data_IF_228995586260
#
_entry.id   IF_228995586260
#
_cell.length_a   1.000
_cell.length_b   1.000
_cell.length_c   1.000
_cell.angle_alpha   90.00
_cell.angle_beta   90.00
_cell.angle_gamma   90.00
#
_symmetry.space_group_name_H-M   'P 1'
#
loop_
_entity.id
_entity.type
_entity.pdbx_description
1 polymer ?
#
# COMPACT_ATOMS: atom_id res chain seq x y z
N UNK A 1 13.03 24.82 -3.00
CA UNK A 1 11.43 24.28 -3.66
C UNK A 1 10.57 23.62 -2.78
N UNK A 2 9.68 23.50 -3.08
CA UNK A 2 8.14 23.51 -2.05
C UNK A 2 8.30 21.56 -1.82
N UNK A 3 7.97 21.20 -0.59
CA UNK A 3 8.56 19.88 -0.50
C UNK A 3 7.15 19.02 -1.11
N UNK A 4 8.32 17.58 -1.60
CA UNK A 4 7.39 16.78 -2.34
C UNK A 4 6.29 16.32 -1.33
N UNK A 5 4.96 15.90 -2.13
CA UNK A 5 3.91 15.51 -1.68
C UNK A 5 3.61 14.24 -1.77
N UNK A 6 3.40 13.20 -1.01
CA UNK A 6 2.64 12.14 -0.97
C UNK A 6 1.11 12.20 -0.40
N UNK A 7 -0.11 11.85 -1.16
CA UNK A 7 -1.42 11.66 -0.86
C UNK A 7 -1.47 9.81 -0.76
N UNK A 8 -1.87 9.35 0.12
CA UNK A 8 -1.65 7.83 1.00
C UNK A 8 -2.82 7.68 0.52
N UNK A 9 -3.70 6.67 0.14
CA UNK A 9 -4.74 5.75 -0.03
C UNK A 9 -4.36 4.84 0.43
N UNK A 10 -5.18 4.68 1.90
CA UNK A 10 -5.29 3.21 2.25
C UNK A 10 -6.67 3.08 1.69
N UNK A 11 -6.69 1.39 1.35
CA UNK A 11 -8.02 0.41 0.86
C UNK A 11 -7.57 -1.21 1.63
N UNK A 12 -8.49 -1.62 1.24
CA UNK A 12 -8.17 -3.47 1.12
C UNK A 12 -7.26 -4.16 0.55
N UNK A 13 -6.16 -4.29 0.65
CA UNK A 13 -5.00 -5.03 -0.45
C UNK A 13 -5.71 -6.11 -1.57
N UNK A 14 -7.04 -6.86 -1.49
CA UNK A 14 -7.84 -7.31 -2.27
C UNK A 14 -8.17 -6.69 -3.17
N UNK A 15 -8.44 -5.26 -3.44
CA UNK A 15 -9.19 -4.46 -4.34
C UNK A 15 -8.22 -4.09 -5.17
N UNK A 16 -7.01 -3.92 -5.07
CA UNK A 16 -5.85 -3.50 -5.55
C UNK A 16 -5.92 -4.71 -6.60
N UNK A 17 -6.05 -5.82 -6.88
CA UNK A 17 -5.79 -7.06 -7.69
C UNK A 17 -6.64 -6.55 -9.00
N UNK A 18 -6.02 -6.58 -10.11
CA UNK A 18 -6.65 -6.12 -11.61
C UNK A 18 -8.29 -7.36 -11.30
N UNK A 19 -9.33 -6.68 -12.09
CA UNK A 19 -10.10 -8.12 -12.17
C UNK A 19 -11.17 -8.01 -10.87
N UNK A 20 -10.74 -7.53 -9.70
CA UNK A 20 -11.85 -7.69 -8.67
C UNK A 20 -12.98 -6.67 -9.14
N UNK A 21 -14.22 -7.33 -8.10
CA UNK A 21 -15.53 -6.90 -8.71
C UNK A 21 -15.55 -5.17 -8.43
N UNK A 22 -14.26 -4.40 -7.71
CA UNK A 22 -14.70 -3.17 -6.80
C UNK A 22 -13.76 -2.49 -7.49
N UNK A 23 -12.93 -3.01 -9.06
CA UNK A 23 -11.80 -2.10 -9.55
C UNK A 23 -12.34 -0.70 -10.41
N UNK A 24 -14.13 -0.98 -10.94
CA UNK A 24 -14.33 -0.01 -11.04
C UNK A 24 -14.61 1.60 -10.16
N UNK A 25 -15.32 1.58 -9.36
CA UNK A 25 -15.26 2.36 -7.94
C UNK A 25 -13.67 2.45 -7.48
N UNK A 26 -12.49 1.27 -7.35
CA UNK A 26 -11.38 1.93 -7.22
C UNK A 26 -10.68 3.03 -8.10
N UNK A 27 -10.90 2.93 -9.55
CA UNK A 27 -10.62 3.63 -10.48
C UNK A 27 -11.33 5.12 -10.17
N UNK A 28 -12.64 4.75 -9.68
CA UNK A 28 -13.21 6.19 -9.60
C UNK A 28 -12.76 6.91 -8.12
N UNK A 29 -12.23 6.57 -7.59
CA UNK A 29 -11.24 7.15 -5.80
C UNK A 29 -10.30 7.37 -6.41
N UNK A 30 -9.26 6.80 -7.39
CA UNK A 30 -7.77 7.04 -8.04
C UNK A 30 -8.19 8.42 -8.57
N UNK A 31 -8.70 8.79 -9.21
CA UNK A 31 -9.54 9.30 -10.20
C UNK A 31 -10.19 10.71 -9.50
N UNK A 32 -10.52 10.67 -8.56
CA UNK A 32 -11.18 11.79 -7.57
C UNK A 32 -9.69 12.46 -6.71
N UNK A 33 -8.58 12.04 -6.15
CA UNK A 33 -7.79 12.16 -5.94
C UNK A 33 -6.74 12.86 -6.96
N UNK A 34 -6.90 12.47 -8.26
CA UNK A 34 -6.17 13.05 -9.33
C UNK A 34 -6.67 14.11 -10.13
N UNK A 35 -8.13 14.44 -9.73
CA UNK A 35 -8.88 15.44 -10.08
C UNK A 35 -8.58 17.19 -8.76
N UNK A 36 -8.17 16.26 -7.36
CA UNK A 36 -7.80 17.65 -6.27
C UNK A 36 -6.12 17.53 -6.64
N UNK A 37 -5.30 16.64 -6.78
CA UNK A 37 -4.05 16.53 -6.77
C UNK A 37 -3.11 16.14 -7.98
N UNK A 38 -2.46 17.39 -8.65
CA UNK A 38 -1.78 16.82 -9.89
C UNK A 38 -0.88 16.03 -9.88
N UNK A 39 -1.06 14.45 -9.60
CA UNK A 39 -0.41 13.26 -9.40
C UNK A 39 0.01 12.45 -10.56
N UNK A 40 1.55 12.81 -10.09
CA UNK A 40 2.41 12.39 -11.86
C UNK A 40 2.79 10.64 -11.79
N UNK A 41 2.68 10.17 -9.92
CA UNK A 41 2.76 8.70 -10.12
C UNK A 41 2.10 8.17 -9.14
N UNK A 42 1.93 6.82 -9.24
CA UNK A 42 1.32 5.96 -8.60
C UNK A 42 2.61 5.12 -7.87
N UNK A 43 2.41 5.13 -6.55
CA UNK A 43 3.46 3.91 -5.87
C UNK A 43 2.74 3.62 -5.23
N UNK A 44 2.56 1.90 -5.37
CA UNK A 44 1.73 0.85 -4.63
C UNK A 44 2.57 -0.20 -4.33
N UNK A 45 1.98 -0.15 -2.47
CA UNK A 45 1.98 -1.34 -1.98
C UNK A 45 1.77 -2.75 -2.57
N UNK A 46 2.70 -3.36 -3.55
CA UNK A 46 2.46 -4.58 -4.67
C UNK A 46 3.27 -5.66 -4.53
N UNK A 47 2.60 -6.59 -4.94
CA UNK A 47 3.30 -8.06 -5.04
C UNK A 47 4.25 -8.57 -6.64
N UNK A 48 4.87 -8.70 -7.03
CA UNK A 48 5.41 -8.83 -8.40
C UNK A 48 4.56 -10.04 -8.99
N UNK A 49 4.50 -10.80 -8.17
CA UNK A 49 3.20 -11.77 -8.92
C UNK A 49 2.12 -11.77 -9.06
N UNK A 50 1.45 -10.99 -9.28
CA UNK A 50 -0.07 -10.78 -9.12
C UNK A 50 0.07 -9.18 -10.35
N UNK A 51 -1.09 -9.55 -10.78
CA UNK A 51 -1.16 -7.63 -11.99
C UNK A 51 -1.49 -6.93 -10.93
N UNK A 52 -1.70 -5.93 -10.65
CA UNK A 52 -2.00 -4.66 -10.24
C UNK A 52 -3.59 -4.07 -10.70
N UNK A 53 -4.69 -3.53 -10.58
CA UNK A 53 -5.29 -2.85 -11.28
C UNK A 53 -4.76 -1.31 -11.65
N UNK A 54 -4.22 -0.87 -10.57
CA UNK A 54 -3.60 0.85 -10.27
C UNK A 54 -2.15 0.28 -11.84
N UNK A 55 -1.52 -0.86 -11.61
CA UNK A 55 -0.97 -0.73 -12.77
C UNK A 55 -1.27 -0.11 -14.71
N UNK A 56 -2.62 -0.72 -14.66
CA UNK A 56 -3.36 -0.64 -16.03
C UNK A 56 -3.37 1.02 -16.25
N UNK A 57 -3.36 1.86 -15.03
CA UNK A 57 -3.55 3.15 -15.45
C UNK A 57 -1.95 4.28 -15.79
N UNK A 58 -1.09 3.10 -15.78
CA UNK A 58 0.38 3.98 -16.71
C UNK A 58 0.38 4.02 -17.92
N UNK A 59 0.60 5.63 -18.04
CA UNK A 59 0.76 6.43 -19.02
C UNK A 59 1.96 7.37 -19.20
N UNK A 60 2.09 8.00 -20.39
CA UNK A 60 3.08 8.99 -20.58
C UNK A 60 2.77 10.17 -19.20
N UNK A 61 1.79 10.26 -18.81
CA UNK A 61 1.77 11.12 -17.81
C UNK A 61 1.36 11.36 -16.30
N UNK A 62 0.84 9.50 -16.32
CA UNK A 62 0.77 9.28 -14.88
C UNK A 62 1.81 7.71 -14.97
N UNK A 63 3.00 8.06 -13.93
CA UNK A 63 3.48 6.67 -13.83
C UNK A 63 3.28 5.75 -13.03
N UNK A 64 3.21 4.46 -13.04
CA UNK A 64 3.50 3.31 -11.57
C UNK A 64 4.07 2.97 -11.39
N UNK A 65 4.88 2.90 -10.07
CA UNK A 65 5.80 2.13 -9.70
C UNK A 65 4.87 0.46 -8.07
N UNK A 66 5.21 -0.23 -8.51
CA UNK A 66 5.53 -1.06 -7.05
C UNK A 66 6.44 -0.34 -6.03
N UNK A 67 6.01 -0.14 -4.97
CA UNK A 67 6.91 -0.16 -3.42
C UNK A 67 7.06 -1.29 -2.75
N UNK A 68 6.01 -2.01 -2.86
CA UNK A 68 5.77 -3.17 -2.06
C UNK A 68 7.09 -4.45 -1.79
N UNK A 69 7.84 -4.94 -1.03
CA UNK A 69 8.91 -5.72 -0.43
C UNK A 69 8.70 -6.74 -1.67
N UNK A 70 10.17 -7.39 -2.07
CA UNK A 70 10.14 -8.32 -2.15
C UNK A 70 9.86 -9.85 -1.92
N UNK A 71 9.90 -11.09 -2.42
CA UNK A 71 9.31 -11.92 -1.67
C UNK A 71 10.87 -12.51 -0.88
N UNK A 72 10.51 -12.15 -0.04
CA UNK A 72 12.06 -12.84 0.86
C UNK A 72 11.65 -13.03 2.47
N UNK A 73 12.49 -14.04 2.76
CA UNK A 73 12.14 -14.40 4.48
C UNK A 73 11.72 -13.58 5.17
N UNK A 74 12.82 -12.52 5.02
CA UNK A 74 12.71 -11.33 6.28
C UNK A 74 11.92 -10.36 5.99
N UNK A 75 10.65 -10.40 4.83
CA UNK A 75 10.05 -9.56 4.83
C UNK A 75 8.07 -10.42 5.08
N UNK A 76 8.53 -11.47 5.70
CA UNK A 76 7.11 -12.05 6.20
C UNK A 76 6.09 -12.29 7.40
N UNK A 77 5.73 -11.41 7.05
CA UNK A 77 4.52 -10.80 8.29
C UNK A 77 3.67 -11.82 8.79
N UNK A 78 3.58 -12.97 8.22
CA UNK A 78 2.68 -14.38 8.43
C UNK A 78 3.42 -15.06 9.68
N UNK A 79 2.71 -14.69 10.80
CA UNK A 79 3.19 -15.68 11.81
C UNK A 79 1.63 -16.56 12.37
N UNK A 80 2.39 -18.34 12.64
CA UNK A 80 1.06 -18.65 12.77
C UNK A 80 -0.26 -18.58 13.63
N UNK A 81 -1.45 -18.28 13.05
CA UNK A 81 -2.62 -17.88 14.26
C UNK A 81 -2.96 -18.80 14.93
N UNK A 82 -3.44 -18.18 16.45
CA UNK A 82 -3.41 -19.13 17.35
C UNK A 82 -4.54 -20.64 17.47
N UNK A 83 -5.45 -20.06 16.93
CA UNK A 83 -5.87 -21.37 16.25
C UNK A 83 -6.64 -21.56 14.91
N UNK A 84 -5.18 -21.37 13.90
CA UNK A 84 -5.56 -21.48 12.53
C UNK A 84 -5.45 -22.60 12.10
N UNK A 85 -5.07 -23.33 12.65
CA UNK A 85 -4.02 -24.91 12.00
C UNK A 85 -4.40 -26.24 12.96
N UNK A 86 -4.31 -27.55 13.00
CA UNK A 86 -4.79 -28.17 13.86
C UNK A 86 -3.12 -28.82 14.56
N UNK A 87 -3.22 -28.82 15.87
CA UNK A 87 -4.60 -29.30 16.45
C UNK A 87 -5.11 -28.25 17.54
N UNK A 88 -4.85 -27.34 17.02
CA UNK A 88 -5.66 -25.64 17.44
C UNK A 88 -6.66 -25.42 16.92
N UNK A 89 -7.44 -25.80 15.90
CA UNK A 89 -8.27 -25.18 15.06
C UNK A 89 -9.59 -25.82 16.15
N UNK A 90 -10.48 -25.05 16.13
CA UNK A 90 -12.04 -25.22 16.38
C UNK A 90 -12.86 -24.69 15.14
N UNK A 91 -13.51 -25.44 14.62
CA UNK A 91 -14.68 -24.54 13.78
C UNK A 91 -15.43 -23.76 14.61
N UNK A 92 -15.74 -23.80 15.83
CA UNK A 92 -17.18 -23.43 16.56
C UNK A 92 -16.13 -22.09 17.44
N UNK A 93 -14.97 -21.66 16.84
CA UNK A 93 -14.56 -20.51 17.64
C UNK A 93 -13.88 -19.64 16.51
N UNK A 94 -13.97 -18.00 16.50
CA UNK A 94 -13.36 -17.25 15.35
C UNK A 94 -11.67 -17.62 15.32
N UNK A 95 -11.23 -17.89 14.31
CA UNK A 95 -9.51 -17.78 13.77
C UNK A 95 -9.12 -16.34 14.25
N UNK A 96 -7.85 -16.86 15.00
CA UNK A 96 -7.48 -15.56 15.20
C UNK A 96 -5.71 -15.64 14.39
N UNK A 97 -5.23 -14.77 13.50
CA UNK A 97 -3.55 -14.37 12.95
C UNK A 97 -2.92 -13.69 13.82
N UNK A 98 -1.69 -13.89 14.39
CA UNK A 98 -0.80 -12.79 14.99
C UNK A 98 -0.34 -12.18 13.76
N UNK A 99 -0.64 -11.18 14.05
CA UNK A 99 -0.04 -9.49 13.69
C UNK A 99 1.51 -9.39 13.91
N UNK A 100 1.97 -10.05 13.04
CA UNK A 100 3.86 -9.89 13.61
C UNK A 100 4.64 -10.69 12.66
N UNK A 101 6.14 -10.97 13.18
CA UNK A 101 6.92 -9.85 13.71
C UNK A 101 6.47 -8.45 13.39
N UNK A 102 6.83 -7.50 14.84
CA UNK A 102 6.40 -5.98 14.31
C UNK A 102 7.79 -5.32 13.29
N UNK A 103 8.54 -5.86 14.31
CA UNK A 103 9.88 -5.54 13.65
C UNK A 103 9.82 -5.68 12.22
N UNK A 104 9.45 -6.64 11.77
CA UNK A 104 9.49 -7.23 10.14
C UNK A 104 8.55 -6.94 9.57
N UNK A 105 7.15 -6.09 10.22
CA UNK A 105 6.23 -4.89 9.67
C UNK A 105 7.19 -3.51 10.02
N UNK A 106 8.18 -2.99 10.89
CA UNK A 106 8.74 -2.22 10.57
C UNK A 106 10.02 -1.99 9.29
N UNK A 107 10.28 -2.97 8.82
CA UNK A 107 11.38 -3.26 8.05
C UNK A 107 10.61 -3.30 6.86
N UNK A 108 9.63 -3.50 6.72
CA UNK A 108 8.54 -4.11 5.26
C UNK A 108 8.58 -2.31 4.91
N UNK A 109 7.80 -1.67 6.19
CA UNK A 109 7.60 -0.03 5.88
C UNK A 109 9.02 0.82 5.42
N UNK A 110 9.95 0.74 6.30
CA UNK A 110 10.93 1.19 5.95
C UNK A 110 11.25 1.09 4.40
N UNK A 111 11.47 -0.01 3.94
CA UNK A 111 11.83 -0.69 2.45
C UNK A 111 10.72 0.02 2.02
N UNK A 112 9.22 0.54 1.98
CA UNK A 112 8.16 1.18 1.06
C UNK A 112 8.56 2.81 0.77
N UNK A 113 9.03 3.35 2.35
CA UNK A 113 9.17 4.46 2.39
C UNK A 113 10.64 4.64 1.62
N UNK A 114 12.10 3.62 1.60
CA UNK A 114 13.17 4.19 0.52
C UNK A 114 12.39 3.84 -0.91
N UNK A 115 12.08 3.40 -1.22
CA UNK A 115 11.67 3.36 -2.80
C UNK A 115 10.76 4.31 -3.01
N UNK A 116 9.98 4.94 -2.17
CA UNK A 116 9.20 6.26 -2.37
C UNK A 116 9.89 7.38 -2.85
N UNK A 117 11.13 7.54 -1.79
CA UNK A 117 12.07 8.13 -1.78
C UNK A 117 12.67 8.91 -3.56
N UNK A 118 13.18 7.19 -3.76
CA UNK A 118 13.62 7.12 -5.08
C UNK A 118 13.30 7.05 -6.08
N UNK A 119 11.57 6.42 -6.01
CA UNK A 119 11.17 7.06 -7.04
C UNK A 119 10.25 8.65 -7.35
N UNK A 120 10.46 9.15 -6.19
CA UNK A 120 9.80 10.39 -6.47
C UNK A 120 10.64 11.57 -6.71
N UNK A 121 12.04 10.92 -6.90
CA UNK A 121 13.12 12.13 -7.33
C UNK A 121 12.57 12.85 -8.63
N UNK A 122 12.01 12.18 -9.72
CA UNK A 122 11.90 12.64 -10.64
C UNK A 122 10.13 13.62 -10.74
N UNK A 123 9.28 13.29 -9.59
CA UNK A 123 8.16 13.97 -9.88
C UNK A 123 7.93 14.83 -8.33
N UNK A 124 6.85 15.68 -8.20
CA UNK A 124 6.72 16.32 -6.96
C UNK A 124 5.45 16.06 -6.43
N UNK A 125 4.26 15.34 -6.92
CA UNK A 125 3.02 14.75 -6.07
C UNK A 125 2.95 13.48 -6.51
N UNK A 126 2.88 12.57 -5.59
CA UNK A 126 3.00 11.18 -5.90
C UNK A 126 1.71 10.64 -5.06
N UNK A 127 0.96 9.58 -5.45
CA UNK A 127 -0.22 8.74 -4.95
C UNK A 127 0.40 7.39 -4.48
N UNK A 128 0.17 7.27 -3.15
CA UNK A 128 1.04 6.02 -2.42
C UNK A 128 -0.59 5.29 -1.80
N UNK A 129 -0.72 3.98 -2.76
CA UNK A 129 -1.66 3.11 -2.86
C UNK A 129 -1.07 2.26 -1.69
N UNK A 130 -1.98 1.97 -0.21
CA UNK A 130 -1.09 1.20 0.81
C UNK A 130 -2.80 0.10 1.46
N UNK A 131 -2.34 -0.71 1.77
CA UNK A 131 -3.10 -1.47 2.81
C UNK A 131 -3.40 -0.73 4.17
N UNK A 132 -4.50 -1.14 4.25
CA UNK A 132 -5.16 0.10 5.41
C UNK A 132 -4.11 -0.39 7.18
N UNK A 133 -3.44 -1.50 7.17
CA UNK A 133 -3.17 -1.56 8.16
C UNK A 133 -1.57 -0.99 8.56
N UNK A 134 -1.16 -0.30 7.38
CA UNK A 134 0.43 0.12 7.50
C UNK A 134 -0.11 1.65 6.99
N UNK A 135 -1.44 2.46 7.39
CA UNK A 135 -1.43 4.15 6.48
C UNK A 135 -0.89 4.91 7.37
N UNK A 136 -1.31 4.90 9.02
CA UNK A 136 -0.99 5.18 10.06
C UNK A 136 0.76 5.22 10.28
N UNK A 137 1.59 4.00 10.17
CA UNK A 137 3.13 4.25 10.63
C UNK A 137 3.95 4.22 9.28
N UNK A 138 3.45 4.50 7.96
CA UNK A 138 3.97 4.46 6.99
C UNK A 138 4.08 6.09 6.61
N UNK A 139 2.73 6.67 6.88
CA UNK A 139 2.30 8.27 7.18
C UNK A 139 3.68 8.47 7.89
N UNK A 140 4.10 8.09 9.35
CA UNK A 140 4.58 9.22 10.48
C UNK A 140 6.19 8.78 9.87
N UNK A 141 6.36 7.71 8.77
CA UNK A 141 8.08 8.06 8.94
C UNK A 141 8.24 8.56 7.34
N UNK A 142 6.87 8.83 6.26
CA UNK A 142 7.29 9.66 5.26
C UNK A 142 7.60 11.37 5.94
N UNK A 143 6.50 11.56 6.87
CA UNK A 143 6.89 12.56 7.30
C UNK A 143 8.57 13.62 7.44
N UNK A 144 8.92 12.61 8.20
CA UNK A 144 10.22 12.93 8.45
C UNK A 144 11.31 12.56 7.41
N UNK A 145 11.11 11.61 6.23
CA UNK A 145 11.99 11.61 5.17
C UNK A 145 11.49 12.54 3.83
N UNK A 146 10.87 14.00 4.52
CA UNK A 146 10.72 15.13 4.05
C UNK A 146 9.80 15.41 3.14
N UNK A 147 8.43 14.90 3.37
CA UNK A 147 7.44 14.70 2.17
C UNK A 147 6.46 15.17 3.23
N UNK A 148 5.50 16.11 2.28
CA UNK A 148 4.43 16.85 2.60
C UNK A 148 3.34 15.72 2.79
N UNK A 149 2.65 15.26 3.61
CA UNK A 149 1.76 13.84 3.55
C UNK A 149 0.35 14.18 3.72
N UNK A 150 -0.54 13.37 3.18
CA UNK A 150 -1.95 13.59 3.02
C UNK A 150 -2.38 12.33 3.47
N UNK A 151 -3.18 11.54 4.41
CA UNK A 151 -3.91 10.34 4.24
C UNK A 151 -5.21 10.09 4.33
N UNK A 152 -5.80 9.70 3.09
CA UNK A 152 -7.07 8.65 3.30
C UNK A 152 -7.45 7.52 3.25
N UNK A 153 -8.43 7.19 3.30
CA UNK A 153 -9.02 5.93 3.58
C UNK A 153 -10.08 5.57 2.88
N UNK A 154 -10.38 4.04 2.02
CA UNK A 154 -11.71 4.17 1.39
C UNK A 154 -11.53 2.51 1.52
N UNK A 155 -12.50 2.12 2.34
CA UNK A 155 -13.12 0.92 2.80
C UNK A 155 -14.55 0.81 2.85
N UNK A 156 -14.70 0.61 1.17
CA UNK A 156 -16.44 0.19 0.74
C UNK A 156 -16.56 -1.30 1.21
N UNK A 157 -17.62 -0.99 1.54
CA UNK A 157 -18.64 -2.80 1.89
C UNK A 157 -19.49 -3.24 1.05
#
# INVERSE_FOLDING_TARGET
>A
MPPKQIIALATHHHVQLKGHALNDRFGKVISLIRENYPVQIILEEWTPDRQSFASTLDTDKLKWKSVGTPKEKRFETYAYGLNTYPPTHDPKKPMLQEYGPLDVHELRERYMVDRIKEFMEPFNVGLFIVGLAHLHSTLSKLKPAGFEVRGYSWMEQ
#
